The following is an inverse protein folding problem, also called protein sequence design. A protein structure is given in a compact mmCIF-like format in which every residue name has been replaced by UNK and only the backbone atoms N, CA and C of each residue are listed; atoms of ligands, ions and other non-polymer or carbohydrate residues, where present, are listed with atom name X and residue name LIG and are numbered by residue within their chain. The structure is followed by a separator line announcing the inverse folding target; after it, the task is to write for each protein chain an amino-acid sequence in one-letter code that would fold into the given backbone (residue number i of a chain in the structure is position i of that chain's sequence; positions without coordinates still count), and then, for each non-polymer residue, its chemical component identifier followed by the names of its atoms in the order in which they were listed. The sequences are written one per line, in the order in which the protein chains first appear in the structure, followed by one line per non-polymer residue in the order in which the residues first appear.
data_IF_269579707122
#
_entry.id   IF_269579707122
#
_cell.length_a   1.000
_cell.length_b   1.000
_cell.length_c   1.000
_cell.angle_alpha   90.00
_cell.angle_beta   90.00
_cell.angle_gamma   90.00
#
_symmetry.space_group_name_H-M   'P 1'
#
loop_
_entity.id
_entity.type
_entity.pdbx_description
1 polymer ?
#
# COMPACT_ATOMS: atom_id res chain seq x y z
N UNK A 1 7.82 22.49 1.39
CA UNK A 1 6.53 20.96 1.60
C UNK A 1 7.04 20.77 3.13
N UNK A 2 5.67 20.59 3.49
CA UNK A 2 5.90 20.74 5.23
C UNK A 2 6.06 18.84 5.32
N UNK A 3 6.72 19.01 5.85
CA UNK A 3 7.39 17.55 6.34
C UNK A 3 6.45 17.11 7.55
N UNK A 4 5.49 15.91 7.90
CA UNK A 4 4.91 15.15 8.28
C UNK A 4 5.74 13.78 9.18
N UNK A 5 5.91 13.91 10.34
CA UNK A 5 6.34 12.75 10.60
C UNK A 5 5.52 10.96 10.12
N UNK A 6 6.20 10.49 9.90
CA UNK A 6 5.72 9.23 9.83
C UNK A 6 5.65 8.30 10.98
N UNK A 7 4.91 8.50 12.31
CA UNK A 7 5.44 8.41 13.25
C UNK A 7 5.55 6.63 13.83
N UNK A 8 4.41 6.12 13.40
CA UNK A 8 4.52 4.56 13.17
C UNK A 8 5.17 3.66 11.87
N UNK A 9 5.59 4.33 11.12
CA UNK A 9 6.80 3.69 10.59
C UNK A 9 8.41 3.47 11.08
N UNK A 10 7.88 5.51 11.28
CA UNK A 10 9.86 5.33 12.11
C UNK A 10 10.00 4.92 13.46
N UNK A 11 8.88 4.64 14.76
CA UNK A 11 8.99 3.77 15.68
C UNK A 11 9.41 2.07 14.68
N UNK A 12 8.42 1.45 14.48
CA UNK A 12 8.40 0.34 13.71
C UNK A 12 10.73 0.44 12.52
N UNK A 13 10.87 1.22 12.46
CA UNK A 13 12.67 0.92 12.18
C UNK A 13 13.26 1.38 13.25
N UNK A 14 13.09 2.25 14.31
CA UNK A 14 13.67 2.15 15.21
C UNK A 14 13.55 0.82 16.16
N UNK A 15 12.29 0.21 16.46
CA UNK A 15 12.66 -1.39 17.08
C UNK A 15 13.11 -2.23 16.57
N UNK A 16 13.78 -2.25 14.88
CA UNK A 16 14.30 -3.08 14.01
C UNK A 16 16.01 -3.06 13.95
N UNK A 17 16.25 -1.70 14.63
CA UNK A 17 17.66 -1.26 15.23
C UNK A 17 18.33 -2.48 15.59
N UNK A 18 19.56 -3.01 15.17
CA UNK A 18 20.52 -3.58 15.50
C UNK A 18 19.53 -5.13 15.27
N UNK A 19 18.78 -5.70 15.12
CA UNK A 19 18.24 -6.74 14.18
C UNK A 19 18.79 -6.80 12.84
N UNK A 20 19.39 -8.29 13.02
CA UNK A 20 20.61 -9.00 11.97
C UNK A 20 20.15 -8.64 10.79
N UNK A 21 18.50 -9.17 10.52
CA UNK A 21 17.82 -8.69 9.26
C UNK A 21 18.54 -7.51 8.87
N UNK A 22 17.77 -7.76 7.02
CA UNK A 22 18.44 -6.33 6.19
C UNK A 22 16.93 -5.83 6.09
N UNK A 23 16.55 -4.58 6.50
CA UNK A 23 15.72 -3.75 6.81
C UNK A 23 15.11 -3.41 5.02
N UNK A 24 14.35 -3.84 4.56
CA UNK A 24 13.89 -3.27 3.08
C UNK A 24 12.51 -2.28 3.32
N UNK A 25 12.60 -1.44 2.94
CA UNK A 25 11.33 -0.22 2.46
C UNK A 25 11.14 -0.42 1.47
N UNK A 26 9.61 -1.04 1.17
CA UNK A 26 8.57 -1.27 0.08
C UNK A 26 7.67 -0.18 0.34
N UNK A 27 6.98 -0.37 -0.99
CA UNK A 27 5.79 0.97 -1.15
C UNK A 27 5.30 1.44 -2.70
N UNK A 28 4.32 1.87 -2.69
CA UNK A 28 4.33 2.32 -4.25
C UNK A 28 5.29 3.73 -4.43
N UNK A 29 5.09 3.82 -5.96
CA UNK A 29 6.17 5.54 -6.22
C UNK A 29 5.56 6.83 -5.52
N UNK A 30 6.26 6.90 -4.71
CA UNK A 30 6.08 8.74 -4.07
C UNK A 30 5.59 8.04 -2.53
N UNK A 31 5.38 7.29 -2.05
CA UNK A 31 4.87 6.90 -0.56
C UNK A 31 5.40 7.49 0.33
N UNK A 32 7.08 8.31 -0.25
CA UNK A 32 7.56 8.84 0.75
C UNK A 32 8.74 7.65 2.24
N UNK A 33 8.78 6.99 0.81
CA UNK A 33 9.91 5.99 1.22
C UNK A 33 11.42 6.52 1.85
N UNK A 34 11.82 7.48 1.24
CA UNK A 34 13.22 8.26 1.07
C UNK A 34 13.38 9.26 1.92
N UNK A 35 11.76 9.86 2.12
CA UNK A 35 12.09 10.65 3.12
C UNK A 35 11.90 10.29 4.72
N UNK A 36 11.12 8.80 4.66
CA UNK A 36 11.20 8.09 6.29
C UNK A 36 12.71 7.63 6.24
N UNK A 37 13.53 7.18 5.15
CA UNK A 37 14.77 6.55 5.47
C UNK A 37 15.44 8.11 6.04
N UNK A 38 15.62 9.03 5.39
CA UNK A 38 16.00 10.44 5.92
C UNK A 38 15.66 10.44 7.43
N UNK A 39 14.58 10.66 7.68
CA UNK A 39 13.88 10.61 9.22
C UNK A 39 14.66 9.79 10.26
N UNK A 40 15.09 8.66 9.52
CA UNK A 40 15.23 7.90 10.28
C UNK A 40 17.08 7.65 10.36
N UNK A 41 17.63 8.48 9.79
CA UNK A 41 19.32 8.86 9.68
C UNK A 41 19.00 9.84 10.22
N UNK A 42 18.42 10.98 10.52
CA UNK A 42 18.41 12.13 11.95
C UNK A 42 18.29 11.73 12.82
N UNK A 43 17.52 10.92 13.02
CA UNK A 43 17.27 10.26 14.39
C UNK A 43 18.65 9.41 15.06
N UNK A 44 19.10 8.62 14.04
CA UNK A 44 20.56 7.47 14.58
C UNK A 44 21.41 8.70 15.03
N UNK A 45 21.55 10.05 14.22
CA UNK A 45 22.57 11.24 14.03
C UNK A 45 22.23 11.75 15.73
N UNK A 46 20.83 11.77 16.54
CA UNK A 46 20.38 12.70 17.28
C UNK A 46 20.75 11.84 18.67
N UNK A 47 20.19 10.19 18.48
CA UNK A 47 20.04 9.45 19.73
C UNK A 47 21.52 8.02 19.79
N UNK A 48 21.75 7.88 18.57
CA UNK A 48 23.28 7.05 18.87
C UNK A 48 23.99 7.28 18.36
N UNK A 49 25.15 7.61 19.70
CA UNK A 49 26.16 7.89 20.07
C UNK A 49 27.18 6.83 19.18
N UNK A 50 28.40 7.57 18.66
CA UNK A 50 29.27 6.59 17.98
C UNK A 50 28.66 5.84 16.35
N UNK A 51 27.69 6.69 15.82
CA UNK A 51 27.53 5.86 14.60
C UNK A 51 28.12 6.39 13.27
N UNK A 52 28.52 5.08 12.61
CA UNK A 52 29.11 5.60 11.11
C UNK A 52 27.77 5.38 10.36
N UNK A 53 27.46 6.12 9.07
CA UNK A 53 26.50 6.62 8.26
C UNK A 53 26.77 6.70 7.04
N UNK A 54 26.79 5.31 6.08
CA UNK A 54 27.09 5.30 5.14
C UNK A 54 25.42 5.55 4.41
N UNK A 55 25.47 6.28 3.29
CA UNK A 55 24.28 6.63 3.01
C UNK A 55 24.80 6.47 1.21
N UNK A 56 23.77 6.15 0.43
CA UNK A 56 24.13 6.35 -0.94
C UNK A 56 22.46 6.09 -1.73
N UNK A 57 22.52 6.85 -2.50
CA UNK A 57 21.33 7.44 -3.21
C UNK A 57 21.23 7.57 -4.95
N UNK A 58 21.10 6.42 -4.85
CA UNK A 58 20.96 5.77 -6.68
C UNK A 58 20.49 6.80 -7.93
N UNK A 59 20.03 7.89 -6.94
CA UNK A 59 18.84 8.94 -8.23
C UNK A 59 20.59 9.89 -8.08
N UNK A 60 21.15 10.02 -7.43
CA UNK A 60 21.90 11.47 -7.25
C UNK A 60 23.50 10.81 -8.39
N UNK A 61 23.88 11.58 -8.83
CA UNK A 61 25.15 11.85 -10.12
C UNK A 61 26.53 11.31 -9.67
N UNK A 62 26.38 11.56 -8.28
CA UNK A 62 27.87 11.52 -6.99
C UNK A 62 27.76 10.22 -6.99
N UNK A 63 26.76 8.95 -7.39
CA UNK A 63 27.55 8.14 -6.95
C UNK A 63 26.79 6.80 -8.19
N UNK A 64 27.25 7.94 -9.40
CA UNK A 64 26.85 6.62 -10.78
C UNK A 64 28.09 5.87 -10.96
N UNK A 65 29.31 6.07 -10.23
CA UNK A 65 30.59 5.11 -10.71
C UNK A 65 30.44 4.03 -10.02
N UNK A 66 29.42 4.04 -9.10
CA UNK A 66 29.11 2.27 -8.30
C UNK A 66 27.96 2.11 -8.25
N UNK A 67 27.29 2.24 -9.73
CA UNK A 67 26.27 1.39 -9.98
C UNK A 67 26.54 0.31 -10.38
N UNK A 68 27.30 -0.10 -10.00
CA UNK A 68 28.29 -1.79 -10.40
C UNK A 68 27.77 -2.26 -9.42
N UNK A 69 27.26 -3.93 -9.23
CA UNK A 69 27.68 -4.49 -7.62
C UNK A 69 28.88 -4.62 -7.19
N UNK A 70 29.70 -4.98 -7.72
CA UNK A 70 31.35 -4.86 -7.45
C UNK A 70 31.87 -3.42 -6.84
N UNK A 71 31.47 -2.12 -7.53
CA UNK A 71 31.80 -1.21 -7.09
C UNK A 71 31.14 -0.18 -6.00
N UNK A 72 29.68 -1.25 -5.76
CA UNK A 72 29.10 -0.42 -4.63
C UNK A 72 29.94 -1.47 -3.34
N UNK A 73 29.95 -2.60 -3.59
CA UNK A 73 31.04 -3.48 -2.59
C UNK A 73 32.27 -2.73 -2.23
N UNK A 74 32.58 -2.30 -2.69
CA UNK A 74 33.85 -1.84 -2.93
C UNK A 74 34.01 -0.37 -1.74
N UNK A 75 33.34 0.30 -2.41
CA UNK A 75 32.87 1.78 -1.76
C UNK A 75 31.91 1.49 -0.49
N UNK A 76 30.95 0.44 -0.47
CA UNK A 76 30.98 0.08 1.21
C UNK A 76 31.88 0.09 1.97
N UNK A 77 32.83 -0.68 1.72
CA UNK A 77 34.04 -1.53 2.16
C UNK A 77 34.93 -0.21 2.62
N UNK A 78 35.02 0.47 1.82
CA UNK A 78 36.04 1.61 2.05
C UNK A 78 35.24 2.56 2.83
N UNK A 79 34.47 3.16 3.11
CA UNK A 79 33.16 3.61 4.19
C UNK A 79 32.89 2.82 5.65
N UNK A 80 33.41 1.70 5.93
CA UNK A 80 34.18 1.09 7.01
C UNK A 80 34.69 1.43 8.04
N UNK A 81 33.93 1.34 9.85
CA UNK A 81 34.81 2.02 10.99
C UNK A 81 34.58 1.31 11.93
N UNK A 82 35.79 0.88 11.94
CA UNK A 82 35.80 -0.54 12.99
C UNK A 82 35.25 -0.91 14.55
N UNK A 83 35.36 0.88 14.71
CA UNK A 83 35.00 1.43 16.17
C UNK A 83 33.98 1.75 16.35
N UNK A 84 33.25 1.91 15.25
CA UNK A 84 31.70 2.53 15.28
C UNK A 84 30.66 1.45 14.81
N UNK A 85 29.28 1.84 15.16
CA UNK A 85 28.29 1.04 14.47
C UNK A 85 27.73 1.61 13.26
N UNK A 86 28.18 0.69 12.16
CA UNK A 86 28.01 1.06 11.16
C UNK A 86 26.40 0.77 10.38
N UNK A 87 26.13 1.94 10.13
CA UNK A 87 24.69 1.62 9.47
C UNK A 87 24.63 1.87 8.01
N UNK A 88 24.16 0.77 6.88
CA UNK A 88 24.16 1.27 5.53
C UNK A 88 22.53 1.29 5.04
N UNK A 89 22.63 2.30 4.27
CA UNK A 89 21.48 3.14 3.74
C UNK A 89 21.64 2.82 2.46
N UNK A 90 21.03 2.56 1.27
CA UNK A 90 20.67 2.42 -0.18
C UNK A 90 19.50 2.49 -0.49
N UNK A 91 19.68 4.32 -0.76
CA UNK A 91 18.04 4.12 -1.87
C UNK A 91 18.07 4.01 -3.16
N UNK A 92 16.75 3.61 -4.01
CA UNK A 92 16.35 3.40 -4.83
C UNK A 92 17.63 2.30 -5.52
N UNK A 93 17.58 1.03 -4.59
CA UNK A 93 18.83 0.29 -4.87
C UNK A 93 18.74 -0.88 -5.83
N UNK A 94 17.81 -1.01 -6.91
CA UNK A 94 17.33 -1.53 -8.14
C UNK A 94 18.15 -0.52 -9.30
N UNK A 95 18.49 0.95 -8.99
CA UNK A 95 19.49 0.85 -10.29
C UNK A 95 21.06 0.47 -10.15
N UNK A 96 21.57 0.02 -9.31
CA UNK A 96 22.81 -1.32 -9.33
C UNK A 96 22.03 -2.54 -9.88
N UNK A 97 22.33 -2.74 -11.48
CA UNK A 97 22.13 -4.57 -11.86
C UNK A 97 22.76 -5.57 -10.59
N UNK A 98 22.21 -6.56 -10.24
CA UNK A 98 23.27 -7.33 -9.28
C UNK A 98 23.11 -6.79 -8.24
N UNK A 99 22.25 -5.85 -7.31
CA UNK A 99 22.67 -5.25 -6.23
C UNK A 99 22.78 -6.57 -5.11
N UNK A 100 21.78 -7.38 -5.16
CA UNK A 100 21.38 -8.04 -4.09
C UNK A 100 22.97 -8.95 -4.09
N UNK A 101 24.18 -9.32 -5.08
CA UNK A 101 25.14 -10.12 -4.77
C UNK A 101 26.34 -9.15 -3.85
N UNK A 102 26.18 -8.00 -4.03
CA UNK A 102 26.71 -7.28 -3.03
C UNK A 102 26.25 -6.75 -1.75
N UNK A 103 24.74 -6.79 -1.57
CA UNK A 103 24.80 -7.05 -0.24
C UNK A 103 24.42 -8.07 0.63
N UNK A 104 23.98 -9.18 0.00
CA UNK A 104 24.09 -10.77 0.43
C UNK A 104 25.98 -11.35 1.57
N UNK A 105 26.40 -10.64 0.37
CA UNK A 105 28.51 -10.44 0.88
C UNK A 105 28.33 -9.09 1.98
N UNK A 106 27.97 -8.36 1.84
CA UNK A 106 28.33 -7.50 3.00
C UNK A 106 27.35 -7.94 4.24
N UNK A 107 26.41 -8.20 4.23
CA UNK A 107 25.51 -9.22 5.14
C UNK A 107 26.30 -9.65 5.66
N UNK A 108 26.90 -10.89 5.06
CA UNK A 108 27.83 -12.01 5.48
C UNK A 108 28.73 -11.84 5.94
N UNK A 109 29.30 -10.73 6.50
CA UNK A 109 30.37 -10.31 7.26
C UNK A 109 29.80 -9.89 8.63
N UNK A 110 28.44 -9.50 9.07
CA UNK A 110 27.70 -9.12 10.10
C UNK A 110 28.66 -7.45 10.91
N UNK A 111 28.52 -6.68 9.90
CA UNK A 111 29.64 -5.21 10.16
C UNK A 111 28.75 -4.60 10.28
N UNK A 112 27.40 -4.34 9.37
CA UNK A 112 26.64 -3.46 8.78
C UNK A 112 25.10 -3.70 9.28
N UNK A 113 24.37 -2.50 9.89
CA UNK A 113 23.16 -2.50 9.84
C UNK A 113 22.46 -2.04 8.45
N UNK A 114 21.86 -2.52 8.11
CA UNK A 114 21.37 -2.40 6.29
C UNK A 114 20.25 -2.21 6.00
N UNK A 115 19.43 -1.20 5.59
CA UNK A 115 18.67 -0.45 4.88
C UNK A 115 18.68 0.16 3.74
N UNK A 116 17.17 -0.78 3.00
CA UNK A 116 17.47 -0.40 1.17
C UNK A 116 15.86 -0.15 1.22
N UNK A 117 15.89 1.08 0.10
CA UNK A 117 14.92 1.19 -0.75
C UNK A 117 14.58 0.60 -2.19
N UNK A 118 13.43 0.73 -2.74
CA UNK A 118 13.43 0.80 -3.92
C UNK A 118 12.37 1.04 -4.62
N UNK A 119 11.77 1.20 -5.70
CA UNK A 119 10.96 1.08 -6.85
C UNK A 119 10.26 -0.27 -6.86
N UNK A 120 8.82 -0.29 -6.65
CA UNK A 120 8.02 -1.43 -6.71
C UNK A 120 8.36 -2.73 -7.45
N UNK A 121 8.24 -1.97 -8.67
CA UNK A 121 8.55 -2.88 -9.88
C UNK A 121 9.93 -3.92 -9.44
N UNK A 122 10.85 -3.66 -9.18
CA UNK A 122 12.06 -4.47 -8.30
C UNK A 122 12.19 -5.16 -7.37
N UNK A 123 11.88 -4.39 -6.18
CA UNK A 123 11.97 -5.06 -5.04
C UNK A 123 10.58 -5.50 -4.52
N UNK A 124 10.18 -6.62 -5.27
CA UNK A 124 9.01 -7.30 -4.75
C UNK A 124 8.79 -8.35 -4.11
N UNK A 125 7.89 -8.53 -3.00
CA UNK A 125 7.97 -9.83 -1.75
C UNK A 125 8.33 -10.59 -2.48
N UNK A 126 7.67 -11.27 -3.61
CA UNK A 126 8.40 -12.42 -4.02
C UNK A 126 9.74 -12.42 -4.12
N UNK A 127 9.58 -11.18 -4.81
CA UNK A 127 11.58 -11.66 -5.65
C UNK A 127 12.25 -11.16 -4.65
N UNK A 128 11.97 -10.62 -3.18
CA UNK A 128 12.44 -10.54 -2.03
C UNK A 128 13.23 -11.45 -1.22
N UNK A 129 12.13 -12.39 -1.35
CA UNK A 129 12.09 -14.23 -0.87
C UNK A 129 13.20 -15.04 -1.15
N UNK A 130 13.98 -14.59 -2.65
CA UNK A 130 14.53 -15.19 -3.53
C UNK A 130 15.80 -14.66 -3.53
N UNK A 131 15.82 -13.41 -3.34
CA UNK A 131 17.42 -12.36 -3.57
C UNK A 131 18.05 -12.40 -2.13
N UNK A 132 17.18 -12.42 -1.00
CA UNK A 132 17.71 -12.64 0.11
C UNK A 132 17.09 -13.85 1.13
N UNK A 133 17.08 -14.71 0.34
CA UNK A 133 17.10 -15.96 1.30
C UNK A 133 15.86 -16.04 2.57
N UNK A 134 15.41 -15.09 3.22
CA UNK A 134 14.38 -14.87 4.38
C UNK A 134 15.13 -13.86 5.03
N UNK A 135 16.47 -13.40 4.81
CA UNK A 135 16.98 -12.87 5.55
C UNK A 135 16.68 -11.06 5.77
N UNK A 136 15.59 -10.84 5.62
CA UNK A 136 14.90 -9.68 5.28
C UNK A 136 13.66 -9.55 6.32
N UNK A 137 13.59 -8.27 6.59
CA UNK A 137 12.40 -7.79 7.39
C UNK A 137 11.87 -6.60 6.30
N UNK A 138 10.38 -6.71 5.63
CA UNK A 138 9.62 -5.37 4.87
C UNK A 138 9.11 -4.78 5.60
N UNK A 139 9.15 -3.73 5.49
CA UNK A 139 8.45 -2.45 5.82
C UNK A 139 7.99 -1.76 4.77
N UNK A 140 6.50 -2.15 4.46
CA UNK A 140 5.88 -1.68 3.69
C UNK A 140 5.21 -0.32 4.04
N UNK A 141 5.45 1.10 3.42
CA UNK A 141 4.81 2.33 3.23
C UNK A 141 4.16 2.63 2.47
N UNK A 142 2.46 2.48 2.67
CA UNK A 142 1.42 2.95 2.50
C UNK A 142 1.41 4.57 2.25
N UNK A 143 0.70 5.26 1.20
CA UNK A 143 0.27 6.57 1.21
C UNK A 143 -0.10 7.25 2.41
N UNK A 144 -0.04 8.58 2.41
CA UNK A 144 -0.75 8.99 3.98
C UNK A 144 -2.38 8.48 3.97
N UNK A 145 -2.35 8.42 5.29
CA UNK A 145 -3.62 8.08 6.09
C UNK A 145 -4.39 9.04 5.94
N UNK A 146 -5.82 8.64 6.36
CA UNK A 146 -6.14 9.90 6.84
C UNK A 146 -5.87 11.17 8.03
N UNK A 147 -5.84 10.55 8.83
CA UNK A 147 -5.06 10.92 9.97
C UNK A 147 -3.83 11.45 9.54
N UNK A 148 -2.43 10.92 8.95
CA UNK A 148 -1.46 11.93 8.42
C UNK A 148 -2.07 13.00 7.09
N UNK A 149 -3.32 12.93 6.76
CA UNK A 149 -4.00 13.81 6.03
C UNK A 149 -3.90 15.20 7.01
N UNK A 150 -4.88 14.80 7.94
CA UNK A 150 -5.54 15.75 9.07
C UNK A 150 -4.23 16.41 9.70
N UNK A 151 -3.47 15.96 9.77
CA UNK A 151 -1.84 16.39 10.22
C UNK A 151 -1.16 17.32 9.55
N UNK A 152 -1.55 17.03 8.13
CA UNK A 152 -0.68 17.52 6.85
C UNK A 152 -1.72 19.07 7.17
N UNK A 153 -2.73 19.19 7.34
CA UNK A 153 -3.84 20.67 6.62
C UNK A 153 -3.69 21.19 8.32
N UNK A 154 -2.99 20.62 9.75
CA UNK A 154 -3.16 21.32 10.69
C UNK A 154 -4.54 21.92 11.32
N UNK A 155 -5.71 20.98 11.46
CA UNK A 155 -6.65 21.01 12.04
C UNK A 155 -7.44 22.44 11.56
N UNK A 156 -7.11 22.74 10.10
CA UNK A 156 -8.02 24.51 9.82
C UNK A 156 -9.21 24.27 9.23
N UNK A 157 -9.16 22.72 9.01
CA UNK A 157 -11.21 22.60 8.56
C UNK A 157 -11.92 21.66 9.27
N UNK A 158 -13.12 21.26 9.20
CA UNK A 158 -13.76 20.27 9.68
C UNK A 158 -13.43 19.04 9.59
N UNK A 159 -13.38 18.04 10.45
CA UNK A 159 -13.22 16.61 9.90
C UNK A 159 -13.78 15.92 9.30
N UNK A 160 -15.16 16.55 8.89
CA UNK A 160 -16.08 15.88 7.43
C UNK A 160 -15.80 16.55 6.02
N UNK A 161 -15.24 17.99 5.65
CA UNK A 161 -14.57 18.20 4.95
C UNK A 161 -13.25 17.94 4.58
N UNK A 162 -12.51 17.69 5.78
CA UNK A 162 -10.84 17.01 5.02
C UNK A 162 -11.26 15.61 4.90
N UNK A 163 -11.80 14.83 5.29
CA UNK A 163 -12.70 13.68 5.13
C UNK A 163 -13.09 13.22 3.01
N UNK A 164 -14.56 14.96 3.02
CA UNK A 164 -14.41 14.45 1.63
C UNK A 164 -13.60 15.41 0.70
N UNK A 165 -12.54 15.77 1.43
CA UNK A 165 -11.34 15.89 0.46
C UNK A 165 -10.33 15.31 0.28
N UNK A 166 -10.13 14.06 1.16
CA UNK A 166 -9.13 13.08 1.17
C UNK A 166 -9.85 12.10 0.41
N UNK A 167 -10.83 11.87 0.18
CA UNK A 167 -11.61 10.45 -0.66
C UNK A 167 -11.58 11.06 -1.82
N UNK A 168 -11.47 12.30 -2.75
CA UNK A 168 -10.84 13.07 -4.06
C UNK A 168 -9.46 13.01 -3.91
N UNK A 169 -8.45 13.63 -3.00
CA UNK A 169 -7.35 14.27 -3.18
C UNK A 169 -6.53 12.57 -2.83
N UNK A 170 -6.71 11.67 -2.09
CA UNK A 170 -6.07 10.54 -1.68
C UNK A 170 -4.70 11.20 -0.74
N UNK A 171 -3.79 10.30 -0.62
CA UNK A 171 -2.78 9.79 0.34
C UNK A 171 -1.58 10.25 -0.49
N UNK A 172 -1.31 10.53 -1.61
CA UNK A 172 0.14 10.99 -2.39
C UNK A 172 0.33 12.38 -1.78
N UNK A 173 1.12 12.36 -0.65
CA UNK A 173 1.35 13.63 -0.20
C UNK A 173 2.21 14.41 -1.10
N UNK A 174 2.66 13.88 -2.27
CA UNK A 174 3.53 14.64 -3.33
C UNK A 174 2.43 15.89 -3.62
N UNK A 175 1.34 15.81 -3.98
CA UNK A 175 0.38 16.04 -4.85
C UNK A 175 0.21 17.60 -4.33
N UNK A 176 -0.14 17.49 -2.88
CA UNK A 176 -0.55 19.01 -1.99
C UNK A 176 0.23 20.18 -2.07
N UNK A 177 1.67 19.85 -2.43
CA UNK A 177 2.63 21.31 -3.06
C UNK A 177 1.69 22.04 -4.08
N UNK A 178 0.96 21.36 -4.65
CA UNK A 178 0.07 21.67 -5.47
C UNK A 178 -0.94 22.62 -5.39
N UNK A 179 -1.34 23.97 -5.56
CA UNK A 179 -2.23 25.03 -5.31
C UNK A 179 -3.34 24.63 -6.25
N UNK A 180 -2.73 24.81 -7.50
CA UNK A 180 -4.76 24.26 -8.21
C UNK A 180 -4.33 23.16 -8.49
N UNK A 181 -5.85 22.46 -8.38
CA UNK A 181 -6.47 21.21 -8.22
C UNK A 181 -6.11 20.40 -9.71
N UNK A 182 -6.31 21.00 -11.08
CA UNK A 182 -5.32 21.04 -12.58
C UNK A 182 -4.16 20.14 -12.51
N UNK A 183 -2.91 20.90 -11.54
CA UNK A 183 -1.61 20.73 -11.55
C UNK A 183 -1.84 19.62 -10.58
N UNK A 184 -2.33 19.37 -9.33
CA UNK A 184 -2.29 18.68 -8.71
C UNK A 184 -2.96 16.89 -9.22
N UNK A 185 -3.78 17.11 -10.15
CA UNK A 185 -4.19 16.01 -11.01
C UNK A 185 -2.95 15.43 -12.06
N UNK A 186 -2.27 16.70 -12.48
CA UNK A 186 -1.28 16.31 -13.39
C UNK A 186 -0.24 15.20 -12.85
N UNK A 187 -0.14 16.16 -11.44
CA UNK A 187 0.95 15.37 -10.93
C UNK A 187 0.73 13.43 -10.58
N UNK A 188 -0.21 13.02 -10.33
CA UNK A 188 -0.98 12.01 -9.49
C UNK A 188 -0.85 11.37 -11.09
N UNK A 189 -1.24 12.19 -12.53
CA UNK A 189 -1.30 11.04 -13.26
C UNK A 189 0.36 10.69 -13.58
N UNK A 190 1.01 11.59 -14.14
CA UNK A 190 2.60 11.36 -14.01
C UNK A 190 3.12 10.23 -13.10
N UNK A 191 2.41 10.45 -12.03
CA UNK A 191 2.60 9.63 -10.73
C UNK A 191 2.63 8.00 -11.94
N UNK A 192 1.43 8.02 -11.43
CA UNK A 192 0.82 6.53 -12.27
C UNK A 192 1.34 6.16 -13.44
N UNK A 193 1.39 6.98 -14.35
CA UNK A 193 2.32 6.89 -16.12
C UNK A 193 3.36 6.37 -15.41
N UNK A 194 3.89 6.83 -14.71
CA UNK A 194 5.11 6.09 -14.66
C UNK A 194 5.65 5.14 -14.10
N UNK A 195 4.93 4.69 -13.42
CA UNK A 195 4.39 3.26 -12.97
C UNK A 195 4.04 2.35 -13.58
N UNK A 196 3.16 2.88 -14.75
CA UNK A 196 2.13 1.60 -15.41
C UNK A 196 3.36 1.26 -17.00
N UNK A 197 3.43 2.46 -17.15
CA UNK A 197 4.01 2.52 -18.81
C UNK A 197 5.68 2.11 -18.82
N UNK A 198 6.50 3.23 -17.59
CA UNK A 198 7.95 3.38 -17.46
C UNK A 198 8.50 1.70 -16.68
N UNK A 199 7.98 1.70 -15.15
CA UNK A 199 8.39 0.80 -14.16
C UNK A 199 7.90 -0.99 -15.03
N UNK A 200 6.21 -0.70 -14.98
CA UNK A 200 6.24 -2.08 -15.43
C UNK A 200 6.82 -3.07 -16.91
N UNK A 201 6.39 -1.85 -17.92
CA UNK A 201 7.11 -1.86 -19.22
C UNK A 201 7.97 -2.62 -19.17
N UNK A 202 9.55 -1.51 -18.50
CA UNK A 202 10.56 -2.05 -18.58
C UNK A 202 11.00 -3.24 -18.00
N UNK A 203 10.00 -3.62 -16.02
CA UNK A 203 10.69 -4.82 -16.30
C UNK A 203 10.52 -5.92 -16.55
N UNK A 204 9.08 -5.88 -17.32
CA UNK A 204 8.49 -7.06 -17.66
C UNK A 204 8.31 -7.47 -19.21
N UNK A 205 8.93 -6.45 -20.06
CA UNK A 205 9.84 -6.29 -21.22
C UNK A 205 8.05 -6.94 -22.07
N UNK A 206 6.87 -5.40 -21.47
CA UNK A 206 5.46 -5.95 -22.10
C UNK A 206 5.26 -5.29 -23.75
N UNK A 207 4.89 -5.89 -24.77
CA UNK A 207 4.90 -5.90 -25.79
C UNK A 207 3.60 -4.76 -25.99
N UNK A 208 2.29 -4.84 -25.40
CA UNK A 208 1.04 -4.05 -25.53
C UNK A 208 0.98 -3.29 -23.74
N UNK A 209 1.04 -2.33 -24.25
CA UNK A 209 1.02 -0.90 -22.91
C UNK A 209 -0.73 -0.86 -22.93
N UNK A 210 -1.24 -0.81 -23.99
CA UNK A 210 -2.73 -0.17 -24.24
C UNK A 210 -3.46 -1.49 -23.20
N UNK A 211 -3.61 -2.98 -23.60
CA UNK A 211 -4.28 -3.96 -22.54
C UNK A 211 -3.66 -3.63 -20.62
N UNK A 212 -2.52 -3.92 -20.62
CA UNK A 212 -2.39 -3.12 -19.14
C UNK A 212 -2.99 -1.54 -18.89
N UNK A 213 -2.98 -0.17 -19.56
CA UNK A 213 -4.05 0.74 -19.07
C UNK A 213 -5.09 0.44 -19.37
N UNK A 214 -6.15 -0.43 -20.32
CA UNK A 214 -7.35 -0.69 -20.11
C UNK A 214 -7.47 -1.56 -19.09
N UNK A 215 -6.96 -2.45 -18.93
CA UNK A 215 -7.09 -3.46 -17.94
C UNK A 215 -7.42 -2.70 -16.15
N UNK A 216 -5.93 -1.75 -15.89
CA UNK A 216 -6.48 -0.76 -14.86
C UNK A 216 -7.36 0.12 -14.59
N UNK A 217 -7.82 0.81 -16.10
CA UNK A 217 -8.94 1.63 -15.69
C UNK A 217 -9.46 0.59 -15.03
N UNK A 218 -10.22 -0.57 -15.66
CA UNK A 218 -11.19 -1.11 -15.31
C UNK A 218 -11.02 -1.72 -13.99
N UNK A 219 -9.65 -1.59 -13.44
CA UNK A 219 -10.15 -2.70 -11.95
C UNK A 219 -10.06 -1.30 -10.96
N UNK A 220 -9.85 -0.01 -11.62
CA UNK A 220 -9.89 1.31 -10.76
C UNK A 220 -11.96 1.57 -10.52
N UNK A 221 -12.53 0.95 -11.44
CA UNK A 221 -13.93 1.76 -11.86
C UNK A 221 -14.52 0.47 -11.30
N UNK A 222 -13.95 -0.64 -11.15
CA UNK A 222 -15.02 -2.03 -10.32
C UNK A 222 -13.78 -2.33 -9.16
N UNK A 223 -13.36 -1.12 -8.41
CA UNK A 223 -12.54 -1.67 -6.85
C UNK A 223 -13.91 -2.39 -6.06
N UNK A 224 -13.46 -2.69 -5.62
CA UNK A 224 -14.43 -3.75 -4.34
C UNK A 224 -15.43 -4.65 -4.81
N UNK A 225 -15.55 -4.65 -6.30
CA UNK A 225 -16.01 -5.89 -7.22
C UNK A 225 -15.32 -7.03 -6.90
N UNK A 226 -16.28 -8.29 -7.07
CA UNK A 226 -15.54 -9.89 -7.04
C UNK A 226 -15.26 -10.19 -8.49
N UNK A 227 -13.87 -9.92 -9.22
CA UNK A 227 -13.52 -10.22 -10.49
C UNK A 227 -12.58 -11.16 -10.76
N UNK A 228 -12.51 -12.20 -11.79
CA UNK A 228 -11.64 -12.86 -12.56
C UNK A 228 -11.34 -12.55 -13.74
N UNK A 229 -9.81 -12.85 -13.59
CA UNK A 229 -9.40 -12.94 -15.36
C UNK A 229 -10.10 -13.01 -16.60
N UNK A 230 -11.35 -14.46 -16.46
CA UNK A 230 -11.42 -14.58 -16.92
C UNK A 230 -12.94 -13.41 -17.85
N UNK A 231 -13.58 -13.24 -16.89
CA UNK A 231 -13.94 -11.87 -17.13
C UNK A 231 -13.83 -10.65 -17.31
N UNK A 232 -12.43 -10.26 -16.84
CA UNK A 232 -12.08 -9.25 -17.52
C UNK A 232 -11.75 -9.39 -19.20
N UNK A 233 -11.44 -10.42 -19.02
CA UNK A 233 -10.85 -10.67 -20.49
C UNK A 233 -11.64 -10.99 -21.73
N UNK A 234 -12.83 -11.02 -21.30
CA UNK A 234 -13.94 -10.87 -22.21
C UNK A 234 -14.75 -9.99 -22.32
N UNK A 235 -14.75 -9.18 -20.93
CA UNK A 235 -15.18 -7.63 -21.25
C UNK A 235 -14.32 -6.84 -22.16
N UNK A 236 -12.90 -7.09 -21.75
CA UNK A 236 -11.89 -6.30 -23.01
C UNK A 236 -12.19 -6.41 -24.24
N UNK A 237 -12.08 -7.02 -24.67
CA UNK A 237 -12.37 -8.25 -25.87
C UNK A 237 -13.36 -7.65 -26.47
N UNK A 238 -14.72 -8.05 -26.10
CA UNK A 238 -15.88 -7.14 -26.37
C UNK A 238 -15.99 -5.17 -26.52
N UNK A 239 -14.74 -4.69 -25.78
CA UNK A 239 -14.59 -3.82 -25.86
C UNK A 239 -13.41 -3.21 -27.18
N UNK A 240 -13.15 -3.91 -27.92
CA UNK A 240 -11.92 -3.63 -28.77
C UNK A 240 -10.23 -4.29 -28.73
N UNK A 241 -10.24 -4.62 -27.35
CA UNK A 241 -9.05 -4.60 -27.02
C UNK A 241 -8.70 -6.48 -26.58
N UNK A 242 -8.08 -6.78 -27.74
CA UNK A 242 -8.12 -8.09 -27.78
C UNK A 242 -6.80 -8.72 -26.86
N UNK A 243 -7.22 -9.77 -26.12
CA UNK A 243 -6.56 -10.10 -24.96
C UNK A 243 -6.94 -11.52 -24.47
N UNK A 244 -6.44 -12.26 -23.60
CA UNK A 244 -7.18 -13.67 -23.19
C UNK A 244 -6.76 -13.61 -21.12
N UNK A 245 -7.45 -14.32 -20.97
CA UNK A 245 -7.28 -14.29 -19.49
C UNK A 245 -5.88 -14.64 -18.71
N UNK A 246 -4.43 -15.34 -19.21
CA UNK A 246 -3.81 -15.72 -19.18
C UNK A 246 -3.22 -14.45 -18.91
N UNK A 247 -3.11 -13.36 -19.75
CA UNK A 247 -2.22 -12.22 -19.97
C UNK A 247 -2.90 -11.13 -19.31
N UNK A 248 -4.14 -11.16 -18.89
CA UNK A 248 -4.94 -10.54 -17.83
C UNK A 248 -4.78 -11.04 -16.43
N UNK A 249 -4.65 -12.22 -16.33
CA UNK A 249 -4.33 -12.38 -14.89
C UNK A 249 -2.46 -12.23 -14.64
N UNK A 250 -1.60 -12.97 -15.80
CA UNK A 250 -0.60 -11.81 -15.44
C UNK A 250 -0.62 -10.31 -15.03
N UNK A 251 -1.01 -9.43 -15.88
CA UNK A 251 -0.88 -8.18 -15.64
C UNK A 251 -1.64 -7.85 -14.68
N UNK A 252 -2.86 -8.10 -14.02
CA UNK A 252 -2.95 -8.02 -12.62
C UNK A 252 -1.90 -8.44 -11.59
N UNK A 253 -1.09 -9.03 -11.53
CA UNK A 253 -0.01 -9.89 -10.73
C UNK A 253 0.77 -8.76 -10.54
N UNK A 254 0.96 -8.19 -11.81
CA UNK A 254 2.01 -6.78 -11.99
C UNK A 254 1.70 -5.81 -11.55
N UNK A 255 0.46 -5.48 -11.62
CA UNK A 255 -0.32 -4.05 -11.18
C UNK A 255 -0.24 -4.09 -9.31
N UNK A 256 -0.17 -5.55 -9.21
CA UNK A 256 -0.32 -5.57 -7.21
C UNK A 256 0.93 -5.81 -6.78
N UNK A 257 2.12 -6.20 -7.87
CA UNK A 257 3.51 -6.30 -7.64
C UNK A 257 3.70 -4.79 -7.65
N UNK A 258 3.04 -3.94 -8.30
CA UNK A 258 3.59 -2.56 -8.21
C UNK A 258 3.18 -1.57 -6.76
N UNK A 259 2.29 -2.43 -6.27
CA UNK A 259 1.12 -2.09 -5.49
C UNK A 259 0.13 -1.00 -6.02
N UNK A 260 -0.14 -0.90 -7.07
CA UNK A 260 -1.28 -0.03 -7.80
C UNK A 260 -2.45 -0.46 -6.98
N UNK A 261 -2.74 -2.25 -7.43
CA UNK A 261 -3.40 -2.65 -6.28
C UNK A 261 -3.05 -3.22 -4.96
N UNK A 262 -3.98 -3.91 -4.54
CA UNK A 262 -3.90 -4.70 -3.32
C UNK A 262 -5.52 -6.23 -3.24
N UNK A 263 -4.56 -7.52 -4.19
CA UNK A 263 -5.69 -8.58 -3.95
C UNK A 263 -6.11 -9.16 -2.74
N UNK A 264 -7.23 -8.99 -2.77
CA UNK A 264 -7.87 -9.74 -1.73
C UNK A 264 -9.02 -10.84 -1.96
N UNK A 265 -8.22 -12.03 -1.30
CA UNK A 265 -9.12 -13.36 -1.43
C UNK A 265 -10.23 -13.53 -0.80
N UNK A 266 -10.80 -14.55 -0.99
CA UNK A 266 -11.96 -14.73 -0.45
C UNK A 266 -12.12 -15.94 0.75
N UNK A 267 -12.66 -15.76 2.15
CA UNK A 267 -12.59 -16.89 3.22
C UNK A 267 -14.28 -17.06 2.98
N UNK A 268 -14.54 -18.76 3.25
CA UNK A 268 -15.59 -18.88 3.34
C UNK A 268 -15.55 -19.28 4.99
N UNK A 269 -16.69 -18.32 5.58
CA UNK A 269 -16.55 -17.99 6.98
C UNK A 269 -17.32 -19.15 8.24
N UNK A 270 -18.02 -20.19 6.99
CA UNK A 270 -18.80 -21.28 7.85
C UNK A 270 -17.67 -22.59 7.74
N UNK A 271 -16.75 -22.84 6.07
CA UNK A 271 -16.55 -23.97 6.11
C UNK A 271 -14.66 -23.59 7.13
N UNK A 272 -14.44 -22.52 7.02
CA UNK A 272 -13.15 -21.41 7.89
C UNK A 272 -12.55 -22.11 6.41
N UNK A 273 -12.32 -21.46 5.03
CA UNK A 273 -11.47 -22.15 4.46
C UNK A 273 -10.86 -20.69 3.61
N UNK A 274 -9.93 -20.66 2.82
CA UNK A 274 -9.89 -19.85 2.01
C UNK A 274 -10.01 -20.31 0.36
N UNK A 275 -10.88 -19.51 -0.20
CA UNK A 275 -11.86 -19.78 -1.96
C UNK A 275 -10.58 -19.58 -2.34
N UNK A 276 -10.49 -20.22 -3.99
CA UNK A 276 -9.68 -19.98 -5.13
C UNK A 276 -10.51 -19.43 -5.92
N UNK A 277 -11.55 -18.46 -5.33
CA UNK A 277 -12.33 -18.23 -6.70
C UNK A 277 -12.50 -16.54 -6.72
N UNK A 278 -13.13 -16.16 -7.90
CA UNK A 278 -12.83 -14.48 -7.82
C UNK A 278 -12.33 -14.09 -6.51
N UNK A 279 -11.43 -12.58 -6.88
CA UNK A 279 -11.04 -11.97 -5.73
C UNK A 279 -11.23 -10.08 -6.16
N UNK A 280 -11.65 -9.71 -4.62
CA UNK A 280 -11.50 -8.64 -4.89
C UNK A 280 -10.22 -7.65 -4.63
N UNK A 281 -10.00 -6.72 -6.17
CA UNK A 281 -9.04 -5.18 -5.40
C UNK A 281 -9.18 -4.38 -5.55
N UNK A 282 -8.19 -3.96 -4.74
CA UNK A 282 -8.32 -2.60 -3.77
C UNK A 282 -7.06 -1.47 -4.54
N UNK A 283 -7.66 -0.58 -4.83
CA UNK A 283 -6.49 0.50 -5.13
C UNK A 283 -5.82 1.11 -4.31
N UNK A 284 -4.36 1.55 -4.39
CA UNK A 284 -3.89 2.07 -3.17
C UNK A 284 -3.94 3.44 -2.43
N UNK A 285 -4.47 4.03 -3.61
CA UNK A 285 -5.12 5.30 -3.28
C UNK A 285 -5.87 6.26 -3.96
N UNK A 286 -7.16 6.52 -3.24
CA UNK A 286 -8.35 6.79 -4.28
C UNK A 286 -7.62 8.18 -4.99
N UNK A 287 -7.14 8.95 -4.86
CA UNK A 287 -6.66 10.35 -5.82
C UNK A 287 -6.23 10.01 -7.14
N UNK A 288 -5.38 8.39 -7.09
CA UNK A 288 -4.96 8.29 -8.99
C UNK A 288 -6.53 7.84 -9.35
N UNK A 289 -7.42 6.89 -8.83
CA UNK A 289 -8.84 6.71 -9.60
C UNK A 289 -9.57 8.05 -9.68
N UNK A 290 -9.22 8.82 -8.99
CA UNK A 290 -10.06 10.31 -9.28
C UNK A 290 -9.01 11.47 -10.48
N UNK A 291 -8.19 11.43 -10.30
CA UNK A 291 -6.99 11.78 -11.33
C UNK A 291 -6.94 10.92 -12.56
N UNK A 292 -7.28 9.75 -12.68
CA UNK A 292 -7.09 8.73 -14.02
C UNK A 292 -8.99 9.03 -14.73
N UNK A 293 -9.72 8.90 -13.84
CA UNK A 293 -11.48 8.58 -14.27
C UNK A 293 -11.97 9.86 -13.90
N UNK A 294 -11.82 10.61 -13.27
CA UNK A 294 -12.54 11.93 -12.49
C UNK A 294 -13.06 11.58 -11.55
N UNK A 295 -14.71 12.25 -11.57
CA UNK A 295 -16.04 11.96 -11.11
C UNK A 295 -17.14 11.33 -11.92
N UNK A 296 -16.82 10.02 -13.09
CA UNK A 296 -17.72 9.26 -13.21
C UNK A 296 -17.84 8.23 -12.75
N UNK A 297 -18.61 8.09 -12.44
CA UNK A 297 -19.28 6.42 -11.95
C UNK A 297 -18.91 6.87 -10.60
N UNK A 298 -19.19 7.72 -9.44
CA UNK A 298 -18.59 7.71 -8.21
C UNK A 298 -19.57 6.92 -7.25
N UNK A 299 -19.18 5.40 -7.21
CA UNK A 299 -20.02 5.02 -5.73
C UNK A 299 -19.05 4.90 -4.85
N UNK A 300 -19.86 5.58 -3.57
CA UNK A 300 -19.33 6.21 -2.34
C UNK A 300 -19.19 4.88 -1.48
N UNK A 301 -19.78 4.10 -1.79
CA UNK A 301 -19.82 2.52 -0.66
C UNK A 301 -18.66 1.96 -1.27
N UNK A 302 -18.38 1.96 -2.53
CA UNK A 302 -16.99 1.38 -3.14
C UNK A 302 -15.74 1.75 -2.60
N UNK A 303 -16.18 2.82 -3.02
CA UNK A 303 -14.73 3.79 -2.71
C UNK A 303 -14.22 4.15 -0.92
N UNK A 304 -15.05 3.88 -0.30
CA UNK A 304 -15.42 3.90 1.27
C UNK A 304 -14.86 2.41 1.74
N UNK A 305 -15.25 1.61 0.68
CA UNK A 305 -14.73 0.16 1.44
C UNK A 305 -13.22 0.15 0.37
N UNK A 306 -12.84 0.68 0.42
CA UNK A 306 -11.31 0.53 -0.23
C UNK A 306 -10.49 1.43 0.69
N UNK A 307 -10.93 2.39 1.07
CA UNK A 307 -10.15 3.21 1.92
C UNK A 307 -10.15 2.44 3.33
N UNK A 308 -11.06 2.03 3.22
CA UNK A 308 -11.16 0.80 4.87
C UNK A 308 -10.30 -0.48 4.79
N UNK A 309 -9.95 -0.93 3.39
CA UNK A 309 -9.06 -1.95 3.15
C UNK A 309 -8.03 -1.45 3.31
N UNK A 310 -7.61 -0.26 2.65
CA UNK A 310 -6.07 0.03 2.75
C UNK A 310 -5.93 0.13 3.66
N UNK A 311 -6.87 1.34 4.63
CA UNK A 311 -6.27 1.04 6.37
C UNK A 311 -6.35 -0.18 7.14
N UNK A 312 -6.79 -1.21 6.84
CA UNK A 312 -6.49 -2.38 7.43
C UNK A 312 -5.23 -3.24 7.39
N UNK A 313 -4.68 -2.81 6.31
CA UNK A 313 -3.46 -3.77 5.47
C UNK A 313 -2.38 -2.74 6.16
N UNK A 314 -2.68 -1.29 6.33
CA UNK A 314 -2.13 -0.57 6.99
C UNK A 314 -1.49 -0.77 8.40
N UNK A 315 -2.70 -1.17 9.35
CA UNK A 315 -2.65 -1.51 10.65
C UNK A 315 -2.41 -3.14 10.52
N UNK A 316 -1.53 -3.48 9.84
CA UNK A 316 -0.72 -5.20 9.42
C UNK A 316 -2.21 -6.16 9.76
N UNK A 317 -3.63 -5.81 9.64
CA UNK A 317 -4.39 -6.89 9.20
C UNK A 317 -4.07 -7.81 8.07
N UNK A 318 -4.37 -8.88 8.46
CA UNK A 318 -4.43 -9.86 6.95
C UNK A 318 -6.17 -9.77 6.58
N UNK A 319 -6.14 -9.27 5.54
CA UNK A 319 -7.93 -9.02 5.50
C UNK A 319 -8.30 -10.11 3.81
N UNK A 320 -9.58 -10.24 4.66
CA UNK A 320 -10.49 -11.17 3.42
C UNK A 320 -12.03 -10.81 3.62
N UNK A 321 -12.24 -11.12 1.77
CA UNK A 321 -13.44 -11.45 1.48
C UNK A 321 -14.48 -12.07 2.60
N UNK A 322 -15.02 -11.55 3.02
CA UNK A 322 -16.14 -13.14 3.68
C UNK A 322 -16.91 -13.64 3.09
N UNK A 323 -17.35 -15.09 2.89
CA UNK A 323 -18.73 -15.62 2.44
C UNK A 323 -19.20 -16.47 3.68
N UNK A 324 -20.71 -15.97 3.85
CA UNK A 324 -21.59 -16.20 4.41
C UNK A 324 -22.49 -16.88 3.62
N UNK A 325 -22.81 -18.15 3.24
CA UNK A 325 -24.08 -19.01 2.50
C UNK A 325 -24.00 -18.27 1.07
N UNK A 326 -24.84 -17.53 0.89
CA UNK A 326 -25.08 -16.98 -0.55
C UNK A 326 -24.95 -15.36 -0.55
N UNK A 327 -24.38 -14.78 1.04
CA UNK A 327 -24.96 -13.46 1.73
C UNK A 327 -22.58 -13.38 1.09
N UNK A 328 -21.98 -12.20 0.93
CA UNK A 328 -21.02 -11.64 1.43
C UNK A 328 -21.00 -10.36 2.42
N UNK A 329 -20.03 -10.65 3.31
CA UNK A 329 -19.41 -9.66 4.31
C UNK A 329 -17.56 -8.72 3.96
N UNK A 330 -17.93 -7.79 3.66
CA UNK A 330 -16.91 -6.89 2.99
C UNK A 330 -15.51 -7.49 3.66
N UNK A 331 -15.39 -7.45 4.92
CA UNK A 331 -14.09 -8.21 5.39
C UNK A 331 -14.48 -8.77 6.70
N UNK A 332 -13.53 -9.75 6.58
CA UNK A 332 -12.82 -10.68 7.51
C UNK A 332 -11.10 -10.20 7.80
N UNK A 333 -11.39 -9.75 9.08
CA UNK A 333 -9.99 -9.51 9.19
C UNK A 333 -9.40 -10.24 10.20
N UNK A 334 -8.03 -10.76 10.36
CA UNK A 334 -7.03 -11.38 11.35
C UNK A 334 -5.83 -10.56 11.42
N UNK A 335 -5.71 -10.79 12.55
CA UNK A 335 -4.19 -9.95 13.61
C UNK A 335 -3.65 -10.70 14.54
N UNK A 336 -2.82 -11.63 14.67
CA UNK A 336 -2.59 -12.91 15.69
C UNK A 336 -3.91 -13.56 16.16
N UNK A 337 -4.71 -13.65 17.08
CA UNK A 337 -5.36 -13.99 17.63
C UNK A 337 -6.76 -13.21 17.34
N UNK A 338 -6.55 -11.92 17.26
CA UNK A 338 -8.07 -11.23 16.68
C UNK A 338 -8.47 -11.42 15.41
N UNK A 339 -9.58 -11.43 15.78
CA UNK A 339 -10.98 -11.57 14.04
C UNK A 339 -11.81 -10.51 14.44
N UNK A 340 -11.80 -9.89 13.10
CA UNK A 340 -12.96 -9.37 13.27
C UNK A 340 -14.09 -8.74 11.72
N UNK A 341 -15.30 -9.14 11.70
CA UNK A 341 -15.92 -9.05 10.88
C UNK A 341 -16.69 -7.47 10.15
N UNK A 342 -16.93 -6.71 9.32
CA UNK A 342 -17.02 -5.35 8.76
C UNK A 342 -17.26 -5.30 7.82
N UNK A 343 -18.70 -4.56 7.68
CA UNK A 343 -19.52 -4.01 6.64
C UNK A 343 -19.39 -2.51 6.64
N UNK A 344 -18.94 -2.29 5.12
CA UNK A 344 -18.41 -0.90 4.60
C UNK A 344 -19.59 -0.35 4.48
N UNK A 345 -20.44 0.68 4.23
CA UNK A 345 -21.63 1.44 3.52
C UNK A 345 -21.24 3.08 3.58
N UNK A 346 -22.23 3.80 2.34
CA UNK A 346 -21.68 5.10 1.98
C UNK A 346 -22.80 5.79 3.08
N UNK A 347 -23.92 4.92 3.61
CA UNK A 347 -25.17 4.82 4.08
C UNK A 347 -26.75 4.36 5.20
N UNK A 348 -26.70 4.79 6.14
CA UNK A 348 -27.17 3.79 6.44
C UNK A 348 -28.55 4.11 7.26
N UNK A 349 -28.57 5.82 7.26
CA UNK A 349 -30.03 5.91 7.56
C UNK A 349 -31.27 5.38 6.81
N UNK A 350 -31.22 4.96 5.96
CA UNK A 350 -32.47 4.39 5.31
C UNK A 350 -32.44 2.53 5.92
N UNK A 351 -33.92 3.08 6.47
CA UNK A 351 -34.07 1.28 7.58
C UNK A 351 -33.73 -0.08 6.71
N UNK A 352 -34.18 0.02 5.35
CA UNK A 352 -33.75 -0.88 4.60
C UNK A 352 -32.09 -1.60 4.32
N UNK A 353 -31.52 -0.17 4.24
CA UNK A 353 -30.18 -0.12 4.15
C UNK A 353 -29.22 -0.90 4.94
N UNK A 354 -29.72 -0.34 6.11
CA UNK A 354 -29.35 -0.63 7.99
C UNK A 354 -29.66 -1.97 8.01
N UNK A 355 -31.10 -2.15 7.74
CA UNK A 355 -31.33 -3.98 8.03
C UNK A 355 -29.87 -4.86 7.11
N UNK A 356 -30.26 -4.24 6.04
CA UNK A 356 -29.32 -5.05 4.62
C UNK A 356 -27.89 -5.47 5.59
N UNK A 357 -27.40 -4.45 5.29
CA UNK A 357 -25.94 -4.60 6.43
C UNK A 357 -25.76 -5.07 7.45
N UNK A 358 -26.63 -4.77 8.60
CA UNK A 358 -26.29 -5.72 9.76
C UNK A 358 -26.64 -7.38 9.68
N UNK A 359 -28.41 -8.00 8.87
CA UNK A 359 -28.34 -9.05 8.71
C UNK A 359 -27.76 -9.84 8.66
N UNK A 360 -26.50 -10.05 7.66
CA UNK A 360 -25.00 -10.79 7.57
C UNK A 360 -24.65 -11.29 8.61
N UNK A 361 -23.81 -9.59 9.38
CA UNK A 361 -23.36 -9.81 10.44
C UNK A 361 -24.02 -10.73 11.70
N UNK A 362 -25.53 -10.60 12.06
CA UNK A 362 -25.65 -10.94 12.69
C UNK A 362 -26.34 -12.74 12.45
N UNK A 363 -26.28 -12.79 11.21
CA UNK A 363 -26.13 -14.61 10.89
C UNK A 363 -24.84 -15.39 11.46
N UNK A 364 -23.79 -14.80 12.10
CA UNK A 364 -22.51 -15.09 12.34
C UNK A 364 -22.19 -15.35 13.82
N UNK A 365 -22.56 -16.57 14.06
CA UNK A 365 -22.74 -17.54 15.27
C UNK A 365 -21.54 -17.51 16.15
N UNK A 366 -20.33 -16.78 16.03
CA UNK A 366 -19.58 -16.31 17.01
C UNK A 366 -19.33 -15.32 17.90
N UNK A 367 -18.48 -15.50 18.55
CA UNK A 367 -18.34 -14.41 19.62
C UNK A 367 -17.22 -13.20 19.01
N UNK A 368 -16.74 -13.08 17.93
CA UNK A 368 -15.70 -12.25 17.01
C UNK A 368 -16.18 -11.39 17.35
N UNK A 369 -15.75 -10.38 17.16
CA UNK A 369 -16.39 -8.33 17.08
C UNK A 369 -17.12 -8.41 15.38
N UNK A 370 -17.71 -7.80 15.86
CA UNK A 370 -18.48 -7.13 14.34
C UNK A 370 -19.13 -6.03 13.90
N UNK A 371 -18.62 -5.00 13.14
CA UNK A 371 -18.53 -3.73 12.95
C UNK A 371 -19.31 -3.24 11.85
N UNK A 372 -20.21 -2.37 11.75
CA UNK A 372 -20.45 -2.17 10.54
C UNK A 372 -19.63 -0.49 10.74
N UNK A 373 -18.55 0.17 9.59
CA UNK A 373 -18.59 1.50 9.03
C UNK A 373 -19.29 1.87 8.08
N UNK A 374 -19.57 3.18 8.55
CA UNK A 374 -20.63 3.84 7.45
C UNK A 374 -20.31 5.26 7.83
N UNK A 375 -20.82 6.51 6.74
CA UNK A 375 -20.39 7.72 7.02
C UNK A 375 -21.95 8.03 7.64
N UNK A 376 -21.98 8.37 8.81
CA UNK A 376 -23.63 8.51 10.03
C UNK A 376 -23.12 9.71 10.29
N UNK A 377 -21.82 10.13 10.57
CA UNK A 377 -21.75 11.89 11.01
C UNK A 377 -21.96 11.84 12.84
N UNK A 378 -22.20 10.41 13.22
CA UNK A 378 -22.77 10.32 14.94
C UNK A 378 -21.22 9.59 15.43
N UNK A 379 -21.23 9.67 16.89
CA UNK A 379 -20.64 8.78 17.47
C UNK A 379 -20.76 7.91 17.28
N UNK A 380 -19.82 7.16 18.00
CA UNK A 380 -19.65 5.74 17.76
C UNK A 380 -21.33 4.85 19.22
N UNK A 381 -21.89 3.90 18.17
CA UNK A 381 -22.91 3.11 18.97
C UNK A 381 -23.15 2.33 18.50
N UNK A 382 -23.88 0.99 19.42
CA UNK A 382 -23.93 -0.33 19.29
C UNK A 382 -25.66 -0.77 18.79
N UNK A 383 -25.56 -1.81 18.35
CA UNK A 383 -26.68 -2.17 17.73
C UNK A 383 -26.99 -3.59 17.34
N UNK A 384 -27.56 -4.42 18.33
CA UNK A 384 -27.32 -5.81 18.80
C UNK A 384 -26.13 -6.60 18.56
N UNK A 385 -24.85 -5.83 19.33
CA UNK A 385 -23.80 -6.56 19.49
C UNK A 385 -22.85 -5.99 18.04
N UNK A 386 -23.53 -5.79 17.50
CA UNK A 386 -22.31 -5.07 16.29
C UNK A 386 -21.90 -3.34 16.47
N UNK A 387 -21.22 -2.84 16.65
CA UNK A 387 -19.87 -1.78 16.69
C UNK A 387 -20.67 -0.88 15.06
N UNK A 388 -20.93 0.52 15.50
CA UNK A 388 -21.35 1.53 14.37
C UNK A 388 -20.73 2.53 14.38
N UNK A 389 -19.53 2.82 13.69
CA UNK A 389 -18.65 4.04 13.62
C UNK A 389 -19.29 4.51 12.19
N UNK A 390 -18.64 6.00 12.42
CA UNK A 390 -18.31 7.04 11.54
C UNK A 390 -17.01 6.65 10.90
N UNK A 391 -17.06 6.36 9.48
CA UNK A 391 -15.61 6.14 8.70
C UNK A 391 -14.92 6.89 9.15
N UNK A 392 -15.24 8.71 8.98
CA UNK A 392 -14.08 9.27 9.59
C UNK A 392 -13.55 9.16 11.00
N UNK A 393 -14.47 9.74 11.59
CA UNK A 393 -14.09 8.63 12.96
C UNK A 393 -12.83 7.59 13.30
N UNK A 394 -13.70 6.53 12.72
CA UNK A 394 -12.30 5.01 12.50
C UNK A 394 -10.89 5.38 12.15
N UNK A 395 -11.10 6.43 11.14
CA UNK A 395 -9.83 6.24 10.18
C UNK A 395 -8.93 7.13 11.17
N UNK A 396 -9.45 8.19 12.22
CA UNK A 396 -8.89 8.66 13.10
C UNK A 396 -8.05 7.84 14.17
N UNK A 397 -8.79 6.40 14.51
CA UNK A 397 -8.26 5.75 15.62
C UNK A 397 -7.05 4.92 15.16
N UNK A 398 -5.96 5.32 16.16
CA UNK A 398 -4.57 4.56 16.11
C UNK A 398 -4.49 3.02 16.55
#
# INVERSE_FOLDING_TARGET
MKIIPRDKYLQRIIELNGTPDIKIITGIRRSGKSKLMQAYIEYLKSHVDNCNIIYIDFMDLAFEEIKEYHALHAYVEAQYQANKVNYLFVDEVQMCPQFELAINSLYAKEKYDIYLTGSNAFLLSADLATLFTGRYIEIHVFPFSFSEYCRYYEETKDIDQLFEDYTIKGGLAGSYAYKTEKDRINYIKEVYETIVTRDLVQKYALPDTLVLQRLSEFLMDNVSNLTSPNKVSQLLTANNTQTNHVTVGKYIKYLCNAFVFYDVKRYDIRDRKYLESAEKFYLCDTGIRYAILGSRNMDYGRIYENMVCIELLRRGYDVYVGKLYQKEIDFVVQKGDEKIYIQVSDNITVPDTFERECRPLLQIRDAYPKMILARTRHPKYSYEGIDIYDIADWLLLE
#
